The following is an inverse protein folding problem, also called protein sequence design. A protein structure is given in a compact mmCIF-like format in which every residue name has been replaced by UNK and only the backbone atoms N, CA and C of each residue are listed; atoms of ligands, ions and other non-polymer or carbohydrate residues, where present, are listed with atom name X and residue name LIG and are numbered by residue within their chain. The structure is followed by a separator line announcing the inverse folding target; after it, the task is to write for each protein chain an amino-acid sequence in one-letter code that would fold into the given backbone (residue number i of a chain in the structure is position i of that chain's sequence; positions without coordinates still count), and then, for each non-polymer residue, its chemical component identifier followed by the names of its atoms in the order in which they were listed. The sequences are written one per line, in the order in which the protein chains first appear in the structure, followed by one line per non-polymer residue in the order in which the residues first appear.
data_IF_572697214335
#
_entry.id   IF_572697214335
#
_cell.length_a   1.000
_cell.length_b   1.000
_cell.length_c   1.000
_cell.angle_alpha   90.00
_cell.angle_beta   90.00
_cell.angle_gamma   90.00
#
_symmetry.space_group_name_H-M   'P 1'
#
loop_
_entity.id
_entity.type
_entity.pdbx_description
1 polymer ?
#
# COMPACT_ATOMS: atom_id res chain seq x y z
N UNK A 1 21.17 -19.65 13.29
CA UNK A 1 20.15 -19.31 13.37
C UNK A 1 19.34 -20.88 13.08
N UNK A 2 17.97 -20.74 14.72
CA UNK A 2 17.50 -21.69 14.98
C UNK A 2 16.51 -22.83 14.05
N UNK A 3 16.46 -23.99 13.54
CA UNK A 3 15.39 -23.77 12.68
C UNK A 3 14.04 -24.64 13.72
N UNK A 4 13.10 -24.02 14.10
CA UNK A 4 11.98 -24.61 14.62
C UNK A 4 11.07 -25.23 14.14
N UNK A 5 9.80 -26.14 14.60
CA UNK A 5 8.62 -26.38 14.21
C UNK A 5 7.87 -25.37 14.33
N UNK A 6 6.76 -25.81 13.93
CA UNK A 6 5.65 -24.97 13.62
C UNK A 6 4.90 -24.58 15.19
N UNK A 7 4.69 -25.15 15.81
CA UNK A 7 4.10 -24.68 17.10
C UNK A 7 4.75 -24.05 18.00
N UNK A 8 6.40 -24.44 18.26
CA UNK A 8 7.63 -23.82 18.86
C UNK A 8 7.90 -22.45 18.57
N UNK A 9 7.77 -22.35 17.22
CA UNK A 9 8.05 -21.17 16.42
C UNK A 9 6.99 -19.91 16.75
N UNK A 10 5.80 -20.50 17.02
CA UNK A 10 4.66 -19.86 17.31
C UNK A 10 4.83 -19.26 18.85
N UNK A 11 5.08 -19.95 19.36
CA UNK A 11 5.06 -19.76 21.21
C UNK A 11 6.13 -18.75 21.37
N UNK A 12 7.66 -19.10 20.70
CA UNK A 12 8.51 -18.19 20.60
C UNK A 12 8.29 -17.01 20.53
N UNK A 13 7.71 -16.30 18.63
CA UNK A 13 7.03 -15.69 18.81
C UNK A 13 6.20 -14.32 19.41
N UNK A 14 5.08 -15.40 20.12
CA UNK A 14 4.60 -14.86 20.95
C UNK A 14 5.12 -14.22 22.36
N UNK A 15 5.98 -15.07 22.31
CA UNK A 15 6.70 -14.57 24.03
C UNK A 15 7.88 -13.06 23.55
N UNK A 16 8.03 -12.77 22.40
CA UNK A 16 9.15 -12.15 21.41
C UNK A 16 8.25 -10.69 21.55
N UNK A 17 6.73 -10.97 21.47
CA UNK A 17 5.75 -9.60 20.50
C UNK A 17 5.11 -9.44 22.12
N UNK A 18 5.05 -10.00 23.23
CA UNK A 18 5.08 -9.63 24.23
C UNK A 18 5.92 -8.98 25.20
N UNK A 19 7.65 -8.94 25.04
CA UNK A 19 8.87 -8.92 25.72
C UNK A 19 9.41 -7.32 24.45
N UNK A 20 8.86 -7.41 23.67
CA UNK A 20 9.22 -6.27 22.66
C UNK A 20 8.13 -5.17 23.17
N UNK A 21 7.27 -5.20 23.64
CA UNK A 21 5.64 -4.31 23.47
C UNK A 21 5.90 -2.59 23.39
N UNK A 22 7.52 -2.53 24.56
CA UNK A 22 7.64 -0.56 24.64
C UNK A 22 8.53 -0.75 23.64
N UNK A 23 9.66 -1.13 23.52
CA UNK A 23 10.77 -1.21 22.84
C UNK A 23 11.26 -2.13 22.07
N UNK A 24 11.62 -1.75 21.03
CA UNK A 24 12.06 -2.87 19.94
C UNK A 24 11.46 -2.66 18.35
N UNK A 25 11.95 -4.26 17.64
CA UNK A 25 11.63 -3.69 16.61
C UNK A 25 11.96 -5.45 16.23
N UNK A 26 10.58 -6.19 15.59
CA UNK A 26 10.51 -7.22 15.03
C UNK A 26 10.38 -7.32 13.69
N UNK A 27 11.67 -8.03 13.18
CA UNK A 27 11.67 -8.17 11.58
C UNK A 27 11.48 -9.88 10.94
N UNK A 28 10.06 -9.86 10.29
CA UNK A 28 9.53 -11.17 10.40
C UNK A 28 9.95 -10.71 8.39
N UNK A 29 10.73 -12.07 7.79
CA UNK A 29 10.90 -12.55 6.57
C UNK A 29 10.49 -13.53 6.08
N UNK A 30 9.61 -13.73 4.99
CA UNK A 30 9.33 -14.62 4.49
C UNK A 30 10.03 -14.94 2.66
N UNK A 31 10.55 -16.01 2.62
CA UNK A 31 11.28 -16.26 1.27
C UNK A 31 11.28 -17.56 0.81
N UNK A 32 10.86 -17.40 -0.60
CA UNK A 32 10.88 -19.30 -1.07
C UNK A 32 11.92 -19.75 -0.76
N UNK A 33 11.97 -21.12 -0.27
CA UNK A 33 13.28 -21.66 -0.36
C UNK A 33 13.55 -22.30 -1.62
N UNK A 34 14.20 -21.75 -1.99
CA UNK A 34 14.48 -22.20 -3.40
C UNK A 34 16.14 -23.75 -3.21
N UNK A 35 16.54 -23.40 -1.76
CA UNK A 35 17.85 -23.87 -2.12
C UNK A 35 17.82 -25.37 -0.52
N UNK A 36 18.35 -26.21 -1.10
CA UNK A 36 18.06 -27.13 0.13
C UNK A 36 19.79 -28.11 0.57
N UNK A 37 20.68 -27.08 0.00
CA UNK A 37 22.39 -27.61 0.27
C UNK A 37 22.73 -28.16 -0.92
N UNK A 38 22.09 -27.87 -2.57
CA UNK A 38 23.26 -28.52 -3.70
C UNK A 38 22.89 -27.18 -4.59
N UNK A 39 24.23 -26.77 -5.16
CA UNK A 39 24.88 -26.22 -6.27
C UNK A 39 23.22 -25.28 -7.39
N UNK A 40 23.52 -24.48 -7.54
CA UNK A 40 22.16 -23.97 -8.05
C UNK A 40 22.87 -23.86 -9.26
N UNK A 41 22.13 -25.46 -10.04
CA UNK A 41 22.34 -25.68 -12.09
C UNK A 41 21.52 -24.30 -12.23
N UNK A 42 21.73 -23.55 -12.80
CA UNK A 42 20.76 -22.27 -13.28
C UNK A 42 20.28 -22.95 -14.71
N UNK A 43 18.77 -23.22 -13.96
CA UNK A 43 17.55 -23.71 -14.67
C UNK A 43 16.47 -22.96 -15.07
N UNK A 44 15.69 -23.20 -16.23
CA UNK A 44 15.42 -22.28 -16.95
C UNK A 44 14.00 -21.79 -16.79
N UNK A 45 13.53 -20.58 -16.49
CA UNK A 45 12.02 -19.53 -15.97
C UNK A 45 10.77 -20.66 -16.25
N UNK A 46 10.45 -21.88 -16.10
CA UNK A 46 9.62 -22.79 -16.38
C UNK A 46 9.66 -23.73 -14.92
N UNK A 47 9.81 -23.20 -13.11
CA UNK A 47 9.59 -24.70 -12.01
C UNK A 47 8.68 -24.22 -11.97
N UNK A 48 7.67 -25.30 -12.42
CA UNK A 48 6.56 -26.01 -11.83
C UNK A 48 6.37 -26.93 -10.58
N UNK A 49 7.60 -26.53 -9.52
CA UNK A 49 7.97 -27.59 -8.74
C UNK A 49 7.27 -26.71 -7.28
N UNK A 50 6.53 -27.11 -6.33
CA UNK A 50 6.26 -26.78 -5.16
C UNK A 50 7.32 -26.26 -4.44
N UNK A 51 7.30 -24.95 -3.79
CA UNK A 51 8.66 -24.43 -3.03
C UNK A 51 8.11 -23.86 -1.61
N UNK A 52 9.14 -24.79 -0.38
CA UNK A 52 8.98 -24.02 0.98
C UNK A 52 9.01 -22.82 1.14
N UNK A 53 8.39 -22.30 1.93
CA UNK A 53 8.25 -21.15 2.92
C UNK A 53 8.94 -21.05 3.91
N UNK A 54 9.90 -20.26 3.65
CA UNK A 54 11.10 -20.07 4.32
C UNK A 54 10.65 -18.75 5.40
N UNK A 55 10.31 -18.88 7.05
CA UNK A 55 9.96 -17.79 7.54
C UNK A 55 11.09 -17.18 8.36
N UNK A 56 11.33 -16.24 9.22
CA UNK A 56 12.86 -15.77 9.61
C UNK A 56 12.30 -14.52 10.37
N UNK A 57 12.63 -14.75 11.94
CA UNK A 57 12.33 -13.66 12.73
C UNK A 57 13.61 -13.37 13.17
N UNK A 58 14.06 -12.09 13.68
CA UNK A 58 15.33 -11.37 13.87
C UNK A 58 14.26 -10.36 14.94
N UNK A 59 15.05 -9.69 16.18
CA UNK A 59 14.63 -8.85 16.87
C UNK A 59 15.98 -7.39 16.65
N UNK A 60 16.96 -7.51 15.83
CA UNK A 60 17.81 -7.23 15.64
C UNK A 60 19.26 -7.79 16.59
N UNK A 61 18.79 -8.65 17.64
CA UNK A 61 19.95 -9.02 18.21
C UNK A 61 20.29 -10.92 18.16
N UNK A 62 20.33 -11.20 19.22
CA UNK A 62 21.10 -13.07 19.20
C UNK A 62 20.14 -13.73 18.90
N UNK A 63 18.76 -13.03 19.43
CA UNK A 63 17.50 -14.03 18.99
C UNK A 63 16.82 -14.14 17.59
N UNK A 64 17.67 -15.08 16.87
CA UNK A 64 17.09 -15.63 15.65
C UNK A 64 16.66 -17.04 15.34
N UNK A 65 15.49 -16.74 15.00
CA UNK A 65 14.78 -18.30 14.66
C UNK A 65 13.83 -18.86 13.50
N UNK A 66 13.81 -19.69 12.95
CA UNK A 66 13.31 -20.04 11.32
C UNK A 66 12.05 -20.97 11.30
N UNK A 67 11.40 -21.28 10.55
CA UNK A 67 10.37 -22.58 10.60
C UNK A 67 10.00 -22.37 8.87
N UNK A 68 10.05 -23.83 8.54
CA UNK A 68 10.31 -23.99 7.23
C UNK A 68 8.72 -24.63 6.69
N UNK A 69 7.88 -23.84 6.16
CA UNK A 69 6.15 -23.90 6.07
C UNK A 69 5.93 -24.61 4.49
N UNK A 70 5.85 -25.88 4.59
CA UNK A 70 5.06 -26.87 2.92
C UNK A 70 3.72 -26.09 2.51
N UNK A 71 3.46 -26.28 1.23
CA UNK A 71 2.51 -26.35 0.44
C UNK A 71 0.92 -26.98 1.39
N UNK A 72 1.33 -27.98 1.40
CA UNK A 72 0.30 -29.09 2.59
C UNK A 72 0.11 -28.21 3.83
N UNK A 73 0.76 -27.93 4.52
CA UNK A 73 0.60 -26.79 5.63
C UNK A 73 0.31 -25.56 6.02
N UNK A 74 0.18 -24.84 4.88
CA UNK A 74 0.57 -23.35 4.83
C UNK A 74 -0.88 -23.16 5.15
N UNK A 75 -1.94 -23.33 5.03
CA UNK A 75 -3.27 -22.70 5.26
C UNK A 75 -3.79 -22.77 6.94
N UNK A 76 -3.04 -23.78 7.59
CA UNK A 76 -3.04 -24.24 9.15
C UNK A 76 -2.29 -23.04 9.63
N UNK A 77 -1.13 -23.12 9.39
CA UNK A 77 -0.10 -22.09 9.97
C UNK A 77 -0.38 -20.83 9.87
N UNK A 78 -1.01 -20.14 8.32
CA UNK A 78 -1.53 -19.25 8.06
C UNK A 78 -2.56 -18.86 9.24
N UNK A 79 -3.57 -19.35 9.28
CA UNK A 79 -4.53 -18.96 9.94
C UNK A 79 -4.52 -19.18 11.48
N UNK A 80 -3.12 -20.07 11.76
CA UNK A 80 -2.77 -19.70 13.53
C UNK A 80 -2.02 -18.35 13.72
N UNK A 81 -0.91 -18.24 12.62
CA UNK A 81 0.12 -17.11 12.20
C UNK A 81 -0.68 -15.31 12.17
N UNK A 82 -1.99 -15.62 11.45
CA UNK A 82 -2.35 -14.79 11.23
C UNK A 82 -3.01 -13.89 12.67
N UNK A 83 -3.87 -15.29 13.01
CA UNK A 83 -4.44 -14.62 14.03
C UNK A 83 -3.68 -14.14 15.30
N UNK A 84 -2.69 -14.48 15.67
CA UNK A 84 -1.03 -14.29 16.14
C UNK A 84 -0.67 -12.36 16.30
N UNK A 85 -0.77 -12.61 14.78
CA UNK A 85 -0.12 -11.59 14.44
C UNK A 85 -1.48 -10.09 14.32
N UNK A 86 -2.40 -11.04 14.21
CA UNK A 86 -3.98 -9.43 14.75
C UNK A 86 -4.04 -9.10 16.48
N UNK A 87 -3.51 -10.30 17.07
CA UNK A 87 -3.40 -9.69 18.30
C UNK A 87 -2.33 -9.41 19.28
N UNK A 88 -1.16 -9.65 18.29
CA UNK A 88 -0.09 -8.26 18.60
C UNK A 88 -0.06 -6.89 18.25
N UNK A 89 -0.53 -6.83 16.84
CA UNK A 89 -0.24 -5.58 16.09
C UNK A 89 -1.48 -5.12 16.80
N UNK A 90 -2.30 -4.80 17.82
CA UNK A 90 -3.62 -4.04 18.43
C UNK A 90 -3.25 -2.47 18.57
N UNK A 91 -2.04 -1.97 19.27
CA UNK A 91 -1.96 -1.31 19.43
C UNK A 91 -1.65 0.20 18.44
N UNK A 92 -1.63 -0.28 17.01
CA UNK A 92 -1.85 0.44 15.91
C UNK A 92 -2.96 1.89 16.18
N UNK A 93 -2.28 2.97 15.40
CA UNK A 93 -3.40 3.96 15.17
C UNK A 93 -4.39 3.53 14.14
N UNK A 94 -5.78 4.28 15.14
CA UNK A 94 -6.53 3.46 14.12
C UNK A 94 -6.39 4.64 12.90
N UNK A 95 -7.30 3.62 11.82
CA UNK A 95 -7.11 4.65 10.53
C UNK A 95 -8.21 5.90 10.41
N UNK A 96 -8.44 7.13 10.47
CA UNK A 96 -8.81 8.07 10.31
C UNK A 96 -9.65 8.16 9.18
N UNK A 97 -10.86 7.19 9.13
CA UNK A 97 -11.73 7.15 8.11
C UNK A 97 -12.38 8.56 7.82
N UNK A 98 -12.26 9.67 8.55
CA UNK A 98 -12.99 10.34 8.49
C UNK A 98 -12.27 11.86 7.35
N UNK A 99 -10.90 11.69 7.66
CA UNK A 99 -9.79 12.60 7.00
C UNK A 99 -9.66 11.95 5.51
N UNK A 100 -9.20 10.75 5.50
CA UNK A 100 -9.68 10.02 4.38
C UNK A 100 -10.66 10.17 3.26
N UNK A 101 -11.96 10.00 4.11
CA UNK A 101 -12.64 10.40 3.46
C UNK A 101 -13.14 12.08 3.00
N UNK A 102 -12.76 13.17 3.63
CA UNK A 102 -12.77 14.29 3.68
C UNK A 102 -11.62 14.84 2.43
N UNK A 103 -10.41 13.87 1.98
CA UNK A 103 -9.25 14.06 1.32
C UNK A 103 -9.57 13.83 -0.42
N UNK A 104 -10.46 12.39 0.27
CA UNK A 104 -11.23 12.32 -1.43
C UNK A 104 -12.41 12.85 -1.70
N UNK A 105 -13.10 13.39 -1.05
CA UNK A 105 -14.34 14.04 -1.31
C UNK A 105 -13.64 15.77 -1.65
N UNK A 106 -12.64 15.98 -1.36
CA UNK A 106 -11.88 17.82 -1.42
C UNK A 106 -11.09 17.11 -3.13
N UNK A 107 -10.65 16.32 -3.50
CA UNK A 107 -10.25 15.92 -4.15
C UNK A 107 -11.50 15.95 -5.49
N UNK A 108 -12.41 15.23 -5.04
CA UNK A 108 -13.53 14.89 -6.12
C UNK A 108 -14.37 16.50 -6.70
N UNK A 109 -14.74 17.07 -5.31
CA UNK A 109 -14.76 18.64 -5.58
C UNK A 109 -13.95 19.47 -6.59
N UNK A 110 -12.56 19.42 -6.26
CA UNK A 110 -11.79 19.95 -6.95
C UNK A 110 -11.80 19.44 -8.30
N UNK A 111 -12.11 18.11 -8.55
CA UNK A 111 -11.85 17.71 -10.10
C UNK A 111 -13.29 18.17 -10.91
N UNK A 112 -14.38 17.97 -10.14
CA UNK A 112 -15.58 18.68 -10.48
C UNK A 112 -15.35 19.97 -10.72
N UNK A 113 -15.00 20.91 -10.16
CA UNK A 113 -15.02 22.27 -10.08
C UNK A 113 -13.81 22.52 -11.52
N UNK A 114 -13.16 21.73 -11.92
CA UNK A 114 -11.99 21.82 -13.33
C UNK A 114 -12.89 21.14 -14.44
N UNK A 115 -13.61 20.65 -14.07
CA UNK A 115 -14.22 19.61 -15.32
C UNK A 115 -16.15 20.13 -15.58
N UNK A 116 -16.54 20.66 -14.88
CA UNK A 116 -17.89 21.29 -14.90
C UNK A 116 -17.98 22.66 -15.97
N UNK A 117 -18.10 22.42 -17.22
CA UNK A 117 -18.29 24.16 -17.78
C UNK A 117 -19.29 24.77 -16.93
N UNK A 118 -18.36 25.96 -17.08
CA UNK A 118 -19.07 27.48 -16.19
C UNK A 118 -20.50 28.16 -17.48
N UNK A 119 -21.48 27.55 -16.88
CA UNK A 119 -22.27 28.33 -18.08
C UNK A 119 -22.66 29.80 -17.94
N UNK A 120 -22.78 30.43 -19.08
CA UNK A 120 -22.27 31.81 -19.41
C UNK A 120 -23.67 32.39 -19.81
N UNK A 121 -25.10 32.49 -18.45
CA UNK A 121 -25.81 33.18 -18.36
C UNK A 121 -26.19 34.51 -18.29
N UNK A 122 -26.83 35.82 -19.06
CA UNK A 122 -27.20 37.04 -18.64
C UNK A 122 -27.13 38.20 -19.94
N UNK A 123 -27.72 39.12 -19.47
CA UNK A 123 -27.34 40.25 -20.69
C UNK A 123 -26.27 40.16 -20.95
N UNK A 124 -26.13 40.87 -22.17
CA UNK A 124 -24.44 41.52 -22.82
C UNK A 124 -24.91 42.92 -22.15
N UNK A 125 -25.76 43.84 -21.84
CA UNK A 125 -25.61 45.43 -21.68
C UNK A 125 -27.00 45.13 -20.15
N UNK A 126 -26.93 46.51 -20.04
CA UNK A 126 -27.18 46.77 -18.13
C UNK A 126 -27.01 45.93 -17.54
N UNK A 127 -28.25 45.98 -16.12
CA UNK A 127 -28.20 45.24 -14.58
C UNK A 127 -27.51 43.66 -15.35
N UNK A 128 -26.91 43.36 -14.76
CA UNK A 128 -26.06 42.38 -14.96
C UNK A 128 -24.87 41.05 -16.31
N UNK A 129 -24.39 42.67 -16.39
CA UNK A 129 -23.38 42.81 -17.19
C UNK A 129 -22.12 42.26 -16.37
N UNK A 130 -22.08 42.99 -15.38
CA UNK A 130 -20.34 42.27 -14.41
C UNK A 130 -20.95 41.20 -14.19
N UNK A 131 -21.53 40.47 -13.74
CA UNK A 131 -21.80 39.42 -13.41
C UNK A 131 -21.68 37.83 -14.91
N UNK A 132 -21.74 38.46 -15.77
CA UNK A 132 -21.79 38.06 -17.19
C UNK A 132 -20.17 38.14 -17.49
N UNK A 133 -19.42 38.98 -17.06
CA UNK A 133 -18.37 39.31 -17.34
C UNK A 133 -17.40 38.48 -16.67
N UNK A 134 -17.92 38.08 -15.34
CA UNK A 134 -17.33 37.14 -14.09
C UNK A 134 -17.40 36.03 -14.79
N UNK A 135 -18.20 35.68 -15.11
CA UNK A 135 -18.75 34.02 -15.86
C UNK A 135 -17.84 33.69 -17.16
N UNK A 136 -17.53 34.81 -18.07
CA UNK A 136 -16.67 35.11 -18.81
C UNK A 136 -14.81 34.81 -18.56
N UNK A 137 -14.72 35.00 -17.59
CA UNK A 137 -13.24 35.50 -16.84
C UNK A 137 -13.03 33.84 -16.36
N UNK A 138 -13.90 33.40 -15.74
CA UNK A 138 -14.07 31.68 -14.94
C UNK A 138 -13.94 30.79 -16.24
N UNK A 139 -14.67 31.33 -17.42
CA UNK A 139 -14.22 29.80 -18.40
C UNK A 139 -13.13 30.02 -18.84
N UNK A 140 -12.28 31.13 -19.35
CA UNK A 140 -11.15 31.41 -20.13
C UNK A 140 -10.21 31.31 -19.34
N UNK A 141 -10.83 31.15 -17.48
CA UNK A 141 -9.22 30.36 -16.23
C UNK A 141 -9.62 29.12 -16.82
N UNK A 142 -11.09 28.35 -17.16
CA UNK A 142 -10.89 26.82 -17.08
C UNK A 142 -10.60 26.46 -17.81
N UNK A 143 -10.66 26.77 -19.14
CA UNK A 143 -9.87 26.33 -20.46
C UNK A 143 -8.00 26.34 -20.38
N UNK A 144 -7.42 27.76 -19.63
CA UNK A 144 -6.20 27.84 -20.18
C UNK A 144 -5.88 26.62 -18.86
N UNK A 145 -6.54 26.40 -17.29
CA UNK A 145 -6.48 25.45 -16.69
C UNK A 145 -6.30 24.12 -17.00
N UNK A 146 -7.25 23.53 -18.09
CA UNK A 146 -7.06 22.45 -18.72
C UNK A 146 -6.48 22.27 -19.75
N UNK A 147 -6.09 23.26 -20.48
CA UNK A 147 -4.84 23.18 -21.84
C UNK A 147 -3.65 22.79 -20.98
N UNK A 148 -2.92 23.53 -19.55
CA UNK A 148 -1.89 23.66 -19.19
C UNK A 148 -2.03 21.70 -18.46
N UNK A 149 -2.81 21.54 -17.97
CA UNK A 149 -2.73 20.09 -17.45
C UNK A 149 -2.28 18.97 -18.46
N UNK A 150 -3.38 19.42 -19.42
CA UNK A 150 -3.17 18.14 -20.41
C UNK A 150 -1.63 18.09 -20.88
N UNK A 151 -1.22 19.69 -21.52
CA UNK A 151 0.21 19.31 -21.18
C UNK A 151 1.25 18.82 -20.69
N UNK A 152 1.10 18.78 -18.95
CA UNK A 152 2.05 18.38 -17.89
C UNK A 152 1.83 16.62 -18.07
N UNK A 153 0.32 16.67 -18.45
CA UNK A 153 0.58 14.98 -18.24
C UNK A 153 0.84 14.08 -19.46
N UNK A 154 1.25 15.03 -20.96
CA UNK A 154 1.75 14.58 -22.35
C UNK A 154 3.38 14.65 -21.67
N UNK A 155 3.89 15.49 -21.72
CA UNK A 155 4.90 15.92 -20.48
C UNK A 155 5.48 14.77 -19.63
N UNK A 156 4.74 14.12 -18.70
CA UNK A 156 4.61 13.10 -18.33
C UNK A 156 5.21 11.97 -18.50
N UNK A 157 3.92 11.62 -19.50
CA UNK A 157 4.00 10.60 -20.67
C UNK A 157 5.07 10.37 -21.46
N UNK A 158 5.64 11.80 -22.02
CA UNK A 158 7.12 11.32 -22.88
C UNK A 158 8.45 11.60 -22.05
N UNK A 159 8.36 11.50 -20.76
CA UNK A 159 9.28 10.82 -19.71
C UNK A 159 9.79 9.49 -19.43
N UNK A 160 8.77 9.02 -19.79
CA UNK A 160 8.53 7.75 -19.28
C UNK A 160 8.63 6.40 -20.61
N UNK A 161 8.28 7.24 -21.74
CA UNK A 161 8.79 6.31 -22.31
C UNK A 161 10.61 6.52 -22.71
#
# INVERSE_FOLDING_TARGET
MELLDHDSFLRRLTALFDSSKDQGSIWLTHKRLVYDGADVAMADLDDTREYPCLIRVTDGGPTKFSTRVTSSELEKFHAAYGALLKASMATLRKRDKKREKQRAEQAARRKKRMTEPVVVEGPKRGKGRRKRQRLLKAVAKQETSQQNAKEREEAANAKVS
#
